data_IF_962718134863
#
_entry.id   IF_962718134863
#
_cell.length_a   1.000
_cell.length_b   1.000
_cell.length_c   1.000
_cell.angle_alpha   90.00
_cell.angle_beta   90.00
_cell.angle_gamma   90.00
#
_symmetry.space_group_name_H-M   'P 1'
#
loop_
_entity.id
_entity.type
_entity.pdbx_description
1 polymer ?
#
# COMPACT_ATOMS: atom_id res chain seq x y z
N UNK A 1 29.76 -7.47 63.73
CA UNK A 1 30.16 -8.14 64.50
C UNK A 1 29.27 -9.22 63.47
N UNK A 2 30.03 -10.25 63.16
CA UNK A 2 29.59 -12.02 62.50
C UNK A 2 29.66 -11.87 60.99
N UNK A 3 29.72 -12.95 59.87
CA UNK A 3 31.41 -13.70 60.14
C UNK A 3 30.37 -14.41 58.78
N UNK A 4 31.22 -14.93 57.75
CA UNK A 4 31.50 -15.56 56.68
C UNK A 4 30.52 -17.01 56.74
N UNK A 5 29.95 -17.57 55.63
CA UNK A 5 30.49 -19.27 55.34
C UNK A 5 29.98 -19.06 53.95
N UNK A 6 30.76 -19.53 52.95
CA UNK A 6 30.70 -20.25 51.85
C UNK A 6 29.61 -21.75 51.88
N UNK A 7 28.96 -22.89 50.82
CA UNK A 7 29.30 -23.33 50.56
C UNK A 7 29.12 -23.79 49.22
N UNK A 8 30.07 -23.78 48.45
CA UNK A 8 30.56 -25.53 47.94
C UNK A 8 29.70 -26.18 46.40
N UNK A 9 30.46 -26.44 45.22
CA UNK A 9 29.92 -26.63 43.69
C UNK A 9 29.87 -28.15 44.02
N UNK A 10 28.74 -28.74 43.18
CA UNK A 10 28.24 -30.06 42.88
C UNK A 10 28.03 -30.25 40.99
N UNK A 11 29.26 -31.29 40.71
CA UNK A 11 29.15 -31.32 39.22
C UNK A 11 27.93 -32.00 38.98
N UNK A 12 27.61 -31.52 37.36
CA UNK A 12 26.63 -32.39 36.55
C UNK A 12 27.35 -33.32 36.01
N UNK A 13 27.49 -34.77 35.81
CA UNK A 13 28.15 -35.13 34.80
C UNK A 13 27.13 -35.83 33.33
N UNK A 14 27.68 -35.49 32.41
CA UNK A 14 27.36 -35.90 31.58
C UNK A 14 27.46 -37.90 30.81
N UNK A 15 26.51 -38.12 30.27
CA UNK A 15 26.62 -39.40 30.24
C UNK A 15 27.29 -39.99 28.30
N UNK A 16 28.44 -40.52 28.68
CA UNK A 16 29.05 -40.86 27.36
C UNK A 16 28.21 -41.72 25.96
N UNK A 17 28.60 -41.27 25.10
CA UNK A 17 28.35 -41.81 23.43
C UNK A 17 28.89 -43.39 23.34
N UNK A 18 27.88 -43.98 22.61
CA UNK A 18 28.14 -45.29 22.23
C UNK A 18 28.53 -45.39 20.87
N UNK A 19 29.77 -46.32 20.42
CA UNK A 19 30.20 -46.97 19.68
C UNK A 19 29.60 -47.37 19.01
N UNK A 20 29.06 -47.84 17.57
CA UNK A 20 28.75 -48.49 16.78
C UNK A 20 29.51 -48.99 16.03
N UNK A 21 29.96 -50.66 16.19
CA UNK A 21 30.88 -51.25 15.56
C UNK A 21 30.56 -51.61 14.09
N UNK A 22 32.04 -51.90 13.12
CA UNK A 22 32.11 -52.03 12.12
C UNK A 22 31.75 -53.99 11.99
N UNK A 23 30.86 -53.83 11.04
CA UNK A 23 30.60 -55.20 10.34
C UNK A 23 30.84 -55.26 8.90
N UNK A 24 31.79 -56.07 8.37
CA UNK A 24 32.73 -56.35 7.18
C UNK A 24 31.82 -57.65 6.61
N UNK A 25 31.88 -56.98 5.08
CA UNK A 25 31.57 -57.49 4.22
C UNK A 25 31.90 -57.39 2.71
N UNK A 26 31.76 -57.88 1.60
CA UNK A 26 33.26 -58.13 0.60
C UNK A 26 33.28 -57.71 -0.60
N UNK A 27 34.07 -57.53 -1.02
CA UNK A 27 34.56 -56.93 -2.25
C UNK A 27 33.96 -57.79 -3.49
N UNK A 28 33.10 -56.68 -4.05
CA UNK A 28 32.81 -56.85 -5.58
C UNK A 28 33.41 -56.26 -6.33
N UNK A 29 33.87 -56.27 -7.53
CA UNK A 29 34.55 -55.97 -8.56
C UNK A 29 33.20 -55.18 -9.70
N UNK A 30 33.72 -53.46 -9.32
CA UNK A 30 32.77 -52.51 -9.90
C UNK A 30 33.22 -52.16 -11.57
N UNK A 31 32.61 -53.35 -12.37
CA UNK A 31 32.50 -52.48 -13.67
C UNK A 31 32.12 -50.91 -13.80
N UNK A 32 33.17 -50.34 -14.23
CA UNK A 32 32.72 -49.17 -14.73
C UNK A 32 32.46 -49.04 -16.48
N UNK A 33 31.00 -48.84 -16.62
CA UNK A 33 30.57 -48.56 -17.47
C UNK A 33 29.89 -46.94 -17.62
N UNK A 34 30.73 -46.50 -18.51
CA UNK A 34 30.82 -44.98 -19.02
C UNK A 34 29.59 -44.74 -19.51
N UNK A 35 28.49 -44.60 -18.92
CA UNK A 35 26.70 -44.28 -19.35
C UNK A 35 27.12 -42.66 -19.47
N UNK A 36 27.05 -42.23 -20.90
CA UNK A 36 27.18 -40.52 -20.74
C UNK A 36 25.34 -39.97 -20.66
N UNK A 37 24.60 -40.05 -19.55
CA UNK A 37 23.47 -39.54 -19.57
C UNK A 37 23.32 -38.45 -19.91
N UNK A 38 22.94 -37.69 -20.60
CA UNK A 38 22.47 -36.16 -20.98
C UNK A 38 21.49 -36.09 -19.92
N UNK A 39 22.15 -35.03 -18.95
CA UNK A 39 20.92 -34.44 -17.67
C UNK A 39 19.84 -33.72 -19.04
N UNK A 40 18.80 -34.09 -19.43
CA UNK A 40 17.68 -33.12 -19.73
C UNK A 40 17.08 -32.51 -18.55
N UNK A 41 16.48 -31.14 -18.55
CA UNK A 41 16.08 -30.92 -17.61
C UNK A 41 14.75 -30.61 -18.27
N UNK A 42 13.89 -31.17 -17.48
CA UNK A 42 12.34 -30.82 -17.89
C UNK A 42 11.94 -30.02 -18.21
N UNK A 43 10.99 -29.77 -19.18
CA UNK A 43 10.55 -28.52 -20.09
C UNK A 43 9.70 -28.43 -18.64
N UNK A 44 10.25 -26.51 -18.02
CA UNK A 44 9.45 -26.35 -17.31
C UNK A 44 8.15 -26.14 -17.46
N UNK A 45 6.82 -26.41 -17.90
CA UNK A 45 5.63 -25.54 -18.07
C UNK A 45 5.14 -24.23 -16.73
N UNK A 46 5.48 -23.09 -17.62
CA UNK A 46 5.13 -22.06 -16.83
C UNK A 46 3.94 -22.49 -15.26
N UNK A 47 4.21 -22.43 -14.32
CA UNK A 47 3.24 -22.75 -13.47
C UNK A 47 2.42 -21.29 -13.35
N UNK A 48 1.40 -21.47 -14.06
CA UNK A 48 -0.16 -21.05 -14.20
C UNK A 48 -0.40 -20.70 -13.17
N UNK A 49 -0.21 -19.45 -12.06
CA UNK A 49 -0.57 -18.96 -10.93
C UNK A 49 -2.22 -18.45 -11.30
N UNK A 50 -3.37 -18.89 -11.05
CA UNK A 50 -4.63 -18.89 -10.81
C UNK A 50 -4.86 -17.36 -10.88
N UNK A 51 -5.00 -16.56 -11.94
CA UNK A 51 -5.41 -15.17 -11.51
C UNK A 51 -6.77 -14.75 -11.43
N UNK A 52 -7.60 -15.35 -10.56
CA UNK A 52 -8.41 -15.47 -10.07
C UNK A 52 -9.16 -15.17 -8.81
N UNK A 53 -7.42 -15.64 -8.12
CA UNK A 53 -7.80 -15.65 -6.35
C UNK A 53 -6.98 -14.22 -5.99
N UNK A 54 -6.86 -13.03 -6.72
CA UNK A 54 -6.23 -11.70 -6.26
C UNK A 54 -7.51 -10.84 -7.27
N UNK A 55 -8.71 -10.65 -6.63
CA UNK A 55 -9.32 -9.79 -7.45
C UNK A 55 -8.49 -8.54 -7.32
N UNK A 56 -9.04 -7.82 -8.43
CA UNK A 56 -8.36 -5.95 -8.58
C UNK A 56 -8.99 -5.32 -7.57
N UNK A 57 -8.60 -4.10 -6.50
CA UNK A 57 -9.85 -3.60 -5.87
C UNK A 57 -10.18 -2.65 -6.94
N UNK A 58 -11.41 -2.37 -6.55
CA UNK A 58 -12.27 -1.14 -7.04
C UNK A 58 -12.31 -0.06 -6.51
N UNK A 59 -11.59 1.31 -6.84
CA UNK A 59 -11.52 2.44 -5.50
C UNK A 59 -12.16 3.65 -5.99
N UNK A 60 -13.46 4.17 -5.77
CA UNK A 60 -13.89 5.80 -6.11
C UNK A 60 -13.54 6.64 -5.60
N UNK A 61 -13.48 7.83 -5.71
CA UNK A 61 -13.03 9.08 -5.57
C UNK A 61 -14.18 9.82 -5.92
N UNK A 62 -14.85 10.28 -4.96
CA UNK A 62 -16.13 11.48 -5.03
C UNK A 62 -15.13 13.10 -4.73
N UNK A 63 -16.29 14.19 -4.32
CA UNK A 63 -16.22 15.31 -4.07
C UNK A 63 -17.40 15.61 -3.78
N UNK A 64 -17.84 15.65 -2.44
CA UNK A 64 -19.24 16.48 -2.02
C UNK A 64 -19.15 17.65 -1.58
N UNK A 65 -20.11 18.32 -1.27
CA UNK A 65 -20.94 19.50 -0.77
C UNK A 65 -21.40 19.19 0.59
N UNK A 66 -21.35 20.19 1.91
CA UNK A 66 -21.34 20.16 3.09
C UNK A 66 -21.02 19.39 4.19
N UNK A 67 -21.46 18.03 3.65
CA UNK A 67 -20.69 16.59 4.15
C UNK A 67 -20.13 15.56 3.64
N UNK A 68 -18.92 14.79 4.55
CA UNK A 68 -18.65 13.35 3.84
C UNK A 68 -19.77 12.61 2.66
N UNK A 69 -20.57 12.72 3.16
CA UNK A 69 -21.79 12.09 2.25
C UNK A 69 -22.48 12.50 1.78
N UNK A 70 -22.38 14.66 1.72
CA UNK A 70 -23.48 14.87 1.02
C UNK A 70 -23.95 14.69 -0.36
N UNK A 71 -24.73 15.90 -1.16
CA UNK A 71 -24.55 15.77 -2.39
C UNK A 71 -23.24 16.32 -3.07
N UNK A 72 -23.06 15.36 -4.33
CA UNK A 72 -21.95 15.59 -5.34
C UNK A 72 -21.67 16.82 -6.04
N UNK A 73 -20.46 17.33 -5.82
CA UNK A 73 -19.89 18.55 -6.82
C UNK A 73 -20.69 18.33 -8.28
N UNK A 74 -21.32 18.92 -8.51
CA UNK A 74 -22.26 19.34 -9.78
C UNK A 74 -22.25 20.61 -10.61
N UNK A 75 -21.89 21.10 -9.67
CA UNK A 75 -21.61 22.75 -10.16
C UNK A 75 -20.29 23.49 -9.90
N UNK A 76 -20.02 24.79 -10.38
CA UNK A 76 -18.89 25.65 -9.64
C UNK A 76 -19.05 26.20 -8.46
N UNK A 77 -18.51 25.71 -8.04
CA UNK A 77 -17.48 25.88 -6.26
C UNK A 77 -17.05 27.05 -6.32
N UNK A 78 -17.38 28.17 -5.24
CA UNK A 78 -16.68 29.60 -5.04
C UNK A 78 -15.70 29.22 -4.21
N UNK A 79 -14.51 30.04 -4.70
CA UNK A 79 -13.37 29.80 -2.90
C UNK A 79 -13.59 30.27 -1.95
N UNK A 80 -13.58 29.53 -0.94
CA UNK A 80 -13.61 29.34 0.79
C UNK A 80 -14.72 28.47 0.65
N UNK A 81 -15.52 27.59 -0.02
CA UNK A 81 -16.47 27.00 -0.39
C UNK A 81 -15.70 25.65 0.54
N UNK A 82 -16.60 24.91 1.51
CA UNK A 82 -16.52 23.87 2.02
C UNK A 82 -16.48 22.23 1.30
N UNK A 83 -15.51 21.48 1.26
CA UNK A 83 -15.91 20.37 0.20
C UNK A 83 -15.03 19.21 0.68
N UNK A 84 -15.87 18.18 0.67
CA UNK A 84 -15.43 16.91 1.30
C UNK A 84 -14.96 15.90 0.16
N UNK A 85 -13.53 15.77 -0.09
CA UNK A 85 -12.62 14.39 -1.22
C UNK A 85 -13.25 13.19 -0.16
N UNK A 86 -13.86 12.35 -0.92
CA UNK A 86 -14.30 10.93 -0.38
C UNK A 86 -13.61 9.93 -1.44
N UNK A 87 -12.92 8.69 -0.21
CA UNK A 87 -11.88 7.77 -1.06
C UNK A 87 -12.96 6.26 -0.63
N UNK A 88 -13.36 5.47 -1.38
CA UNK A 88 -14.12 4.36 -0.55
C UNK A 88 -13.61 3.04 -1.79
N UNK A 89 -13.15 2.32 -1.05
CA UNK A 89 -12.30 1.05 -2.10
C UNK A 89 -13.42 -0.14 -1.51
N UNK A 90 -13.11 -1.32 -2.37
CA UNK A 90 -14.11 -2.32 -2.25
C UNK A 90 -12.60 -3.37 -3.00
N UNK A 91 -12.58 -4.69 -1.62
CA UNK A 91 -11.96 -5.89 -2.51
C UNK A 91 -12.75 -7.42 -2.28
N UNK A 92 -12.51 -7.86 -2.97
CA UNK A 92 -13.47 -9.19 -3.22
C UNK A 92 -15.01 -9.28 -2.55
N UNK A 93 -15.59 -8.29 -3.08
CA UNK A 93 -16.29 -8.48 -3.59
C UNK A 93 -17.30 -9.41 -4.20
N UNK A 94 -16.54 -10.08 -5.47
CA UNK A 94 -16.82 -11.18 -5.86
C UNK A 94 -17.17 -12.74 -5.04
N UNK A 95 -15.70 -12.55 -4.13
CA UNK A 95 -15.42 -13.86 -3.42
C UNK A 95 -16.26 -13.79 -1.97
N UNK A 96 -17.15 -12.70 -2.08
CA UNK A 96 -18.08 -12.53 -0.98
C UNK A 96 -19.59 -13.19 -1.25
N UNK A 97 -19.70 -14.02 -2.54
CA UNK A 97 -21.00 -14.50 -2.61
C UNK A 97 -21.13 -15.64 -2.40
N UNK A 98 -19.99 -16.44 -1.94
CA UNK A 98 -19.86 -17.37 -0.93
C UNK A 98 -20.41 -17.43 0.55
N UNK A 99 -21.45 -18.06 0.69
CA UNK A 99 -21.96 -17.90 2.73
C UNK A 99 -20.65 -18.40 3.48
N UNK A 100 -19.70 -17.43 3.51
CA UNK A 100 -18.74 -17.72 4.54
C UNK A 100 -20.02 -17.66 6.05
N UNK A 101 -19.56 -18.54 7.10
CA UNK A 101 -20.39 -18.67 8.42
C UNK A 101 -19.78 -17.49 9.44
N UNK A 102 -18.84 -16.75 8.75
CA UNK A 102 -18.04 -15.90 9.72
C UNK A 102 -18.32 -14.10 9.24
N UNK A 103 -19.13 -13.77 8.48
CA UNK A 103 -19.88 -12.33 8.36
C UNK A 103 -20.39 -11.36 8.60
N UNK A 104 -20.25 -11.02 10.12
CA UNK A 104 -20.65 -10.50 11.17
C UNK A 104 -19.69 -9.49 11.54
N UNK A 105 -19.19 -8.14 10.46
CA UNK A 105 -18.91 -7.15 10.70
C UNK A 105 -18.60 -6.65 9.20
N UNK A 106 -19.37 -5.23 8.74
CA UNK A 106 -18.68 -4.41 7.53
C UNK A 106 -17.45 -3.94 7.34
N UNK A 107 -16.61 -4.43 9.04
CA UNK A 107 -15.29 -4.15 9.13
C UNK A 107 -14.51 -5.70 8.77
N UNK A 108 -14.40 -5.89 8.45
CA UNK A 108 -13.56 -7.72 8.54
C UNK A 108 -12.98 -7.50 7.26
N UNK A 109 -12.83 -6.60 6.12
CA UNK A 109 -11.70 -6.81 5.71
C UNK A 109 -10.21 -6.82 5.84
N UNK A 110 -9.27 -7.57 5.36
CA UNK A 110 -8.02 -8.17 5.58
C UNK A 110 -7.23 -7.03 5.23
N UNK A 111 -8.08 -5.80 4.36
CA UNK A 111 -7.08 -4.42 3.89
C UNK A 111 -7.30 -3.48 4.54
N UNK A 112 -6.29 -2.76 4.05
CA UNK A 112 -6.88 -1.15 4.68
C UNK A 112 -6.36 -0.39 3.41
N UNK A 113 -7.41 0.49 3.20
CA UNK A 113 -6.84 1.98 2.23
C UNK A 113 -6.14 3.02 2.96
N UNK A 114 -5.13 2.61 2.45
CA UNK A 114 -4.42 4.47 2.66
C UNK A 114 -4.34 5.15 1.56
N UNK A 115 -4.71 6.58 1.47
CA UNK A 115 -4.06 7.41 0.54
C UNK A 115 -2.56 8.47 0.85
N UNK A 116 -1.82 7.85 -0.15
CA UNK A 116 -0.31 7.58 0.09
C UNK A 116 0.01 9.27 -0.17
N UNK A 117 -0.33 9.30 -1.55
CA UNK A 117 0.40 11.08 -1.91
C UNK A 117 -0.43 11.54 -2.96
N UNK A 118 -0.29 12.59 -3.01
CA UNK A 118 -1.14 13.47 -3.88
C UNK A 118 -0.78 15.26 -4.14
N UNK A 119 -0.75 15.23 -5.57
CA UNK A 119 -0.49 16.50 -6.15
C UNK A 119 -1.82 17.33 -6.56
N UNK A 120 -1.69 18.97 -6.78
CA UNK A 120 -2.52 19.91 -7.36
C UNK A 120 -2.32 20.11 -8.70
N UNK A 121 -2.80 20.47 -10.09
CA UNK A 121 -2.11 21.26 -10.74
C UNK A 121 -3.09 21.79 -11.21
N UNK A 122 -2.72 23.49 -11.88
CA UNK A 122 -3.49 24.12 -12.30
C UNK A 122 -4.42 23.87 -13.92
N UNK A 123 -3.74 23.06 -14.42
CA UNK A 123 -3.95 22.34 -15.73
C UNK A 123 -4.82 20.53 -15.79
N UNK A 124 -5.18 20.13 -16.56
CA UNK A 124 -5.37 18.38 -16.68
C UNK A 124 -3.74 18.44 -17.44
N UNK A 125 -3.36 17.08 -17.00
CA UNK A 125 -1.76 16.24 -17.49
C UNK A 125 -2.10 15.94 -19.15
N UNK A 126 -3.25 15.62 -19.95
CA UNK A 126 -3.25 15.47 -21.03
C UNK A 126 -2.66 16.45 -22.09
N UNK A 127 -2.44 17.58 -21.40
CA UNK A 127 -1.90 19.49 -22.27
C UNK A 127 -0.37 18.92 -22.19
N UNK A 128 0.58 17.90 -21.63
CA UNK A 128 1.64 17.82 -21.47
C UNK A 128 2.40 17.04 -22.65
N UNK A 129 1.60 16.31 -23.51
CA UNK A 129 1.88 15.22 -24.13
C UNK A 129 2.56 15.86 -25.82
N UNK A 130 2.05 16.95 -25.80
CA UNK A 130 1.99 17.89 -26.97
C UNK A 130 3.95 18.89 -27.46
N UNK A 131 3.78 19.53 -26.05
CA UNK A 131 4.96 20.62 -26.05
C UNK A 131 6.44 20.33 -25.64
N UNK A 132 6.96 19.19 -27.14
CA UNK A 132 8.16 18.77 -27.22
C UNK A 132 8.51 19.39 -28.84
N UNK A 133 7.52 19.87 -29.44
CA UNK A 133 8.04 20.50 -30.97
C UNK A 133 7.81 21.95 -31.27
N UNK A 134 9.01 22.68 -31.25
CA UNK A 134 8.99 23.67 -31.73
C UNK A 134 7.94 24.81 -32.36
N UNK A 135 7.29 25.75 -31.74
CA UNK A 135 6.76 26.96 -31.68
C UNK A 135 7.83 28.45 -30.97
N UNK A 136 8.52 28.67 -31.72
CA UNK A 136 9.11 30.47 -31.81
C UNK A 136 8.20 31.39 -30.59
N UNK A 137 9.54 31.88 -29.88
CA UNK A 137 9.40 33.31 -29.40
C UNK A 137 7.99 33.91 -29.82
N UNK A 138 7.41 33.99 -28.00
CA UNK A 138 6.33 35.24 -27.63
C UNK A 138 5.05 34.91 -27.53
N UNK A 139 4.63 34.04 -26.70
CA UNK A 139 3.21 33.60 -26.50
C UNK A 139 3.41 33.31 -24.49
N UNK A 140 2.94 34.51 -24.09
CA UNK A 140 2.61 34.27 -22.29
C UNK A 140 2.28 32.81 -22.26
N UNK A 141 3.17 32.10 -21.88
CA UNK A 141 2.96 30.64 -21.64
C UNK A 141 2.28 30.95 -20.38
N UNK A 142 1.26 30.59 -20.50
CA UNK A 142 0.37 30.22 -18.91
C UNK A 142 1.30 29.15 -18.31
N UNK A 143 1.71 29.32 -16.92
CA UNK A 143 2.45 28.26 -16.48
C UNK A 143 1.99 27.03 -15.73
N UNK A 144 1.94 26.07 -16.00
CA UNK A 144 1.79 25.11 -16.01
C UNK A 144 2.29 24.45 -14.25
N UNK A 145 1.16 24.61 -13.18
CA UNK A 145 1.62 24.26 -11.60
C UNK A 145 1.59 23.22 -11.61
N UNK A 146 2.15 21.99 -10.64
CA UNK A 146 2.01 20.97 -10.14
C UNK A 146 2.45 21.00 -9.03
N UNK A 147 1.61 21.00 -7.95
CA UNK A 147 2.20 20.74 -6.74
C UNK A 147 2.24 19.68 -5.59
N UNK A 148 2.90 19.11 -4.85
CA UNK A 148 2.99 17.69 -4.48
C UNK A 148 2.26 18.63 -2.79
N UNK A 149 1.17 17.89 -2.28
CA UNK A 149 0.53 18.29 -1.30
C UNK A 149 0.43 17.73 0.05
N UNK A 150 1.15 16.22 -0.54
CA UNK A 150 1.25 15.31 0.31
C UNK A 150 2.54 14.46 0.28
N UNK A 151 2.92 14.08 1.81
CA UNK A 151 4.33 13.87 0.85
C UNK A 151 4.07 11.87 0.99
N UNK A 152 5.78 11.38 1.01
CA UNK A 152 5.40 10.03 0.89
C UNK A 152 5.50 9.06 1.72
N UNK A 153 4.37 9.57 3.16
CA UNK A 153 3.79 9.24 4.24
C UNK A 153 2.60 8.99 4.69
N UNK A 154 1.87 9.77 3.20
CA UNK A 154 0.52 10.25 3.42
C UNK A 154 0.18 11.38 4.49
N UNK A 155 1.21 12.32 4.72
CA UNK A 155 1.06 13.57 5.69
C UNK A 155 1.36 14.96 4.71
N UNK A 156 0.29 15.40 5.53
CA UNK A 156 0.16 17.04 4.34
C UNK A 156 1.62 17.90 4.49
N UNK A 157 1.79 18.35 3.75
CA UNK A 157 2.63 19.17 3.36
C UNK A 157 2.44 20.69 3.51
N UNK A 158 1.14 21.01 3.09
CA UNK A 158 0.72 22.14 3.31
C UNK A 158 -0.94 22.04 4.32
N UNK A 159 -0.81 21.80 5.40
CA UNK A 159 -1.92 21.79 6.83
C UNK A 159 -2.55 22.63 6.71
N UNK A 160 -2.92 23.98 6.21
CA UNK A 160 -3.39 25.27 5.81
C UNK A 160 -4.65 25.04 4.77
N UNK A 161 -4.00 24.33 3.54
CA UNK A 161 -4.97 23.67 2.27
C UNK A 161 -5.45 22.89 2.39
N UNK A 162 -4.98 21.74 2.71
CA UNK A 162 -5.53 20.62 2.78
C UNK A 162 -4.49 19.87 4.26
N UNK A 163 -5.93 20.24 5.07
CA UNK A 163 -5.35 19.10 6.72
C UNK A 163 -4.92 17.70 6.22
N UNK A 164 -5.04 16.87 7.33
CA UNK A 164 -4.87 15.93 7.47
C UNK A 164 -5.69 14.81 6.94
N UNK A 165 -6.05 13.67 6.20
CA UNK A 165 -7.12 12.69 5.79
C UNK A 165 -7.35 12.41 7.57
N UNK A 166 -8.68 11.96 7.07
CA UNK A 166 -9.35 11.60 8.25
C UNK A 166 -10.12 9.98 7.93
N UNK A 167 -9.21 9.33 7.82
CA UNK A 167 -9.91 7.40 7.90
C UNK A 167 -10.94 6.96 9.12
N UNK A 168 -12.08 7.25 8.04
CA UNK A 168 -13.54 7.22 8.86
C UNK A 168 -14.00 5.13 8.82
N UNK A 169 -13.42 4.37 7.98
CA UNK A 169 -13.05 3.31 8.12
C UNK A 169 -11.85 2.23 7.62
N UNK A 170 -12.12 1.42 7.93
CA UNK A 170 -10.60 0.19 7.17
C UNK A 170 -9.93 0.89 5.64
N UNK A 171 -11.72 0.61 4.69
CA UNK A 171 -11.73 1.36 3.11
C UNK A 171 -11.97 2.54 3.09
N UNK A 172 -12.45 3.34 3.84
CA UNK A 172 -12.94 4.74 3.52
C UNK A 172 -12.42 5.56 4.22
N UNK A 173 -11.86 6.88 3.75
CA UNK A 173 -11.19 7.94 3.99
C UNK A 173 -11.73 9.03 3.29
N UNK A 174 -12.09 10.32 4.11
CA UNK A 174 -12.64 11.58 3.90
C UNK A 174 -11.37 12.56 4.31
N UNK A 175 -11.74 13.95 3.22
CA UNK A 175 -10.41 15.02 3.51
C UNK A 175 -11.22 16.50 3.32
N UNK A 176 -11.61 17.02 4.27
CA UNK A 176 -12.34 18.11 4.14
C UNK A 176 -11.43 19.30 4.21
N UNK A 177 -11.70 20.28 3.32
CA UNK A 177 -10.56 21.12 2.43
C UNK A 177 -11.77 22.72 2.60
N UNK A 178 -11.57 23.74 2.10
CA UNK A 178 -11.56 24.89 1.34
C UNK A 178 -11.16 25.07 0.22
N UNK A 179 -12.34 25.24 -0.72
CA UNK A 179 -12.43 25.23 -2.39
C UNK A 179 -10.92 26.75 -2.51
N UNK A 180 -9.85 26.39 -2.90
CA UNK A 180 -9.02 27.43 -3.19
C UNK A 180 -8.40 27.16 -4.61
N UNK A 181 -7.55 28.93 -5.51
CA UNK A 181 -7.22 28.59 -6.55
C UNK A 181 -5.57 28.47 -6.56
N UNK A 182 -4.82 28.17 -7.92
CA UNK A 182 -3.81 28.41 -8.04
C UNK A 182 -3.33 29.46 -8.75
N UNK A 183 -4.09 29.65 -9.53
CA UNK A 183 -4.06 31.07 -10.79
C UNK A 183 -5.25 31.50 -10.65
N UNK A 184 -4.90 32.77 -11.28
CA UNK A 184 -6.24 33.47 -11.34
C UNK A 184 -6.99 33.51 -12.68
N UNK A 185 -6.18 32.69 -13.69
CA UNK A 185 -6.75 32.95 -14.86
C UNK A 185 -7.15 31.23 -15.07
N UNK A 186 -6.69 30.54 -14.17
CA UNK A 186 -7.71 28.96 -14.46
C UNK A 186 -7.59 28.63 -12.89
N UNK A 187 -9.22 29.59 -12.77
CA UNK A 187 -9.47 28.72 -11.35
C UNK A 187 -10.18 27.77 -11.07
N UNK A 188 -9.52 26.25 -11.96
CA UNK A 188 -9.69 24.94 -11.80
C UNK A 188 -8.39 24.35 -11.58
N UNK A 189 -8.26 23.69 -10.14
CA UNK A 189 -7.53 22.81 -9.70
C UNK A 189 -8.09 21.01 -9.84
N UNK A 190 -6.95 20.18 -10.44
CA UNK A 190 -6.66 18.80 -10.77
C UNK A 190 -6.35 18.48 -9.66
N UNK A 191 -6.79 17.02 -8.72
CA UNK A 191 -6.59 16.87 -7.42
C UNK A 191 -6.33 15.27 -8.45
N UNK A 192 -4.87 14.71 -8.14
CA UNK A 192 -4.54 13.43 -8.43
C UNK A 192 -3.84 12.45 -6.96
N UNK A 193 -4.01 11.96 -6.44
CA UNK A 193 -3.70 11.18 -5.32
C UNK A 193 -3.66 9.47 -6.01
N UNK A 194 -2.68 8.63 -5.44
CA UNK A 194 -2.47 7.78 -5.35
C UNK A 194 -2.60 7.08 -4.37
N UNK A 195 -3.71 5.63 -4.11
CA UNK A 195 -4.27 5.09 -2.91
C UNK A 195 -3.23 3.48 -2.96
N UNK A 196 -2.90 3.16 -1.66
CA UNK A 196 -2.36 1.69 -1.16
C UNK A 196 -3.49 1.10 -0.89
N UNK A 197 -3.64 -0.13 -1.01
CA UNK A 197 -4.27 -1.29 -0.06
C UNK A 197 -2.90 -1.82 1.06
N UNK A 198 -2.83 -1.93 2.06
CA UNK A 198 -2.54 -2.44 3.03
C UNK A 198 -3.14 -3.85 3.92
N UNK A 199 -1.92 -4.37 4.04
CA UNK A 199 -2.79 -5.76 5.08
C UNK A 199 -2.79 -5.10 6.62
N UNK A 200 -3.90 -5.30 7.20
CA UNK A 200 -4.29 -5.08 8.70
C UNK A 200 -3.06 -5.91 9.81
N UNK A 201 -2.71 -5.00 10.66
CA UNK A 201 -1.27 -6.11 11.01
C UNK A 201 -1.99 -6.01 12.58
N UNK A 202 -1.94 -6.94 13.26
CA UNK A 202 -3.38 -7.31 14.57
C UNK A 202 -4.21 -6.94 14.59
N UNK A 203 -4.96 -7.12 13.37
CA UNK A 203 -6.70 -6.53 13.15
C UNK A 203 -6.62 -5.15 12.97
N UNK A 204 -5.23 -4.47 12.53
CA UNK A 204 -5.19 -3.04 13.01
C UNK A 204 -5.25 -2.08 11.52
N UNK A 205 -5.36 -1.16 11.52
CA UNK A 205 -5.27 -0.57 10.14
C UNK A 205 -3.41 0.28 10.93
N UNK A 206 -2.47 0.22 9.72
CA UNK A 206 -1.64 1.48 10.13
C UNK A 206 -1.94 2.36 9.37
N UNK A 207 -1.87 3.58 10.41
CA UNK A 207 -2.26 5.32 8.90
C UNK A 207 -1.20 5.69 9.27
N UNK A 208 -1.35 6.79 8.71
CA UNK A 208 -0.04 7.88 8.37
C UNK A 208 0.29 8.73 10.16
N UNK A 209 1.25 8.90 10.56
CA UNK A 209 1.36 9.29 11.58
C UNK A 209 2.23 10.88 11.45
N UNK A 210 1.21 11.84 11.80
CA UNK A 210 1.73 13.48 11.01
C UNK A 210 1.74 14.42 12.08
N UNK A 211 2.85 14.70 12.35
CA UNK A 211 2.87 15.93 13.20
C UNK A 211 2.04 16.65 12.83
N UNK A 212 1.33 17.34 14.00
CA UNK A 212 0.33 17.97 14.02
C UNK A 212 1.15 19.58 14.31
N UNK A 213 1.51 20.51 13.34
CA UNK A 213 2.11 22.05 13.43
C UNK A 213 1.27 23.25 13.51
#
# INVERSE_FOLDING_TARGET
>A
MAHALMPTLANAAHPPMELIETEQHPRALIKFAMDSSENEMPDKKPIELPMSRFAEPECSYEVHLDSADGPLVDRKITIGEQLFHRWECGYGAELNKEPSPFKNSSDNSLYCMMVHSCTISSGNQSDQSGQRKHRRRNRRQNEFVVLEIMDEFGCSIYTNITPEIHYIGDLRAVLEVQAFALDYDQPAVFFKCNVRLLLKINGRCRRPNCIKK
#
